data_IF_609197906498
#
_entry.id   IF_609197906498
#
_cell.length_a   1.000
_cell.length_b   1.000
_cell.length_c   1.000
_cell.angle_alpha   90.00
_cell.angle_beta   90.00
_cell.angle_gamma   90.00
#
_symmetry.space_group_name_H-M   'P 1'
#
loop_
_entity.id
_entity.type
_entity.pdbx_description
1 polymer ?
#
# COMPACT_ATOMS: atom_id res chain seq x y z
N UNK A 1 -20.93 -14.21 -17.07
CA UNK A 1 -20.35 -15.65 -16.70
C UNK A 1 -19.55 -15.61 -18.58
N UNK A 2 -18.51 -15.09 -18.37
CA UNK A 2 -17.18 -14.48 -19.51
C UNK A 2 -15.83 -14.31 -18.66
N UNK A 3 -15.49 -14.67 -17.60
CA UNK A 3 -14.36 -14.12 -16.81
C UNK A 3 -13.18 -15.51 -16.81
N UNK A 4 -13.68 -16.48 -17.32
CA UNK A 4 -13.32 -17.94 -16.86
C UNK A 4 -12.31 -18.18 -18.14
N UNK A 5 -12.37 -17.56 -19.20
CA UNK A 5 -12.00 -18.06 -20.38
C UNK A 5 -10.75 -17.78 -20.81
N UNK A 6 -10.29 -16.43 -20.12
CA UNK A 6 -8.40 -16.34 -20.35
C UNK A 6 -8.14 -16.77 -19.77
N UNK A 7 -8.29 -17.49 -18.45
CA UNK A 7 -6.88 -18.78 -17.78
C UNK A 7 -5.93 -19.69 -18.46
N UNK A 8 -6.51 -20.12 -20.23
CA UNK A 8 -5.91 -20.63 -20.63
C UNK A 8 -4.62 -20.25 -21.56
N UNK A 9 -3.65 -19.94 -20.27
CA UNK A 9 -2.40 -19.22 -20.71
C UNK A 9 -1.50 -20.83 -20.75
N UNK A 10 -0.97 -21.27 -21.70
CA UNK A 10 0.53 -22.33 -21.71
C UNK A 10 0.50 -23.03 -20.42
N UNK A 11 -0.04 -24.04 -20.27
CA UNK A 11 0.28 -24.79 -19.03
C UNK A 11 0.55 -25.81 -19.55
N UNK A 12 1.73 -26.42 -19.31
CA UNK A 12 2.48 -27.38 -19.08
C UNK A 12 2.11 -28.71 -19.20
N UNK A 13 1.72 -29.63 -20.18
CA UNK A 13 1.36 -30.94 -20.38
C UNK A 13 1.44 -31.48 -18.85
N UNK A 14 0.66 -32.16 -18.74
CA UNK A 14 1.12 -33.08 -16.77
C UNK A 14 2.06 -33.76 -17.47
N UNK A 15 3.02 -34.33 -16.88
CA UNK A 15 4.47 -35.94 -16.84
C UNK A 15 3.90 -36.60 -16.25
N UNK A 16 3.39 -37.63 -17.68
CA UNK A 16 3.15 -38.99 -17.11
C UNK A 16 4.04 -39.68 -16.31
N UNK A 17 5.05 -39.27 -16.34
CA UNK A 17 6.22 -39.62 -15.62
C UNK A 17 5.88 -39.28 -14.20
N UNK A 18 5.71 -38.17 -14.02
CA UNK A 18 5.58 -37.66 -12.88
C UNK A 18 4.34 -37.80 -12.33
N UNK A 19 3.09 -38.49 -12.92
CA UNK A 19 2.29 -38.62 -12.63
C UNK A 19 2.50 -40.16 -11.60
N UNK A 20 2.27 -41.05 -12.44
CA UNK A 20 3.43 -42.56 -12.64
C UNK A 20 4.06 -42.51 -10.74
N UNK A 21 4.84 -41.77 -11.24
CA UNK A 21 5.69 -41.69 -9.89
C UNK A 21 5.32 -41.22 -8.31
N UNK A 22 4.31 -40.31 -8.61
CA UNK A 22 3.73 -39.32 -7.69
C UNK A 22 2.42 -40.91 -6.82
N UNK A 23 1.68 -41.50 -8.14
CA UNK A 23 0.66 -42.51 -7.53
C UNK A 23 1.40 -43.58 -7.08
N UNK A 24 3.15 -44.13 -7.43
CA UNK A 24 3.98 -45.05 -7.22
C UNK A 24 4.36 -45.66 -5.86
N UNK A 25 4.61 -43.96 -5.19
CA UNK A 25 5.12 -43.42 -3.77
C UNK A 25 3.68 -43.24 -3.04
N UNK A 26 2.94 -43.27 -3.57
CA UNK A 26 1.24 -43.20 -2.67
C UNK A 26 1.43 -44.81 -2.35
N UNK A 27 1.31 -44.97 -3.32
CA UNK A 27 0.85 -46.98 -3.10
C UNK A 27 1.92 -47.51 -1.70
N UNK A 28 2.78 -47.68 -2.35
CA UNK A 28 3.95 -47.71 -1.56
C UNK A 28 4.46 -47.07 0.36
N UNK A 29 4.28 -45.55 0.45
CA UNK A 29 3.41 -45.43 1.27
C UNK A 29 2.13 -45.99 2.12
N UNK A 30 1.56 -46.31 1.23
CA UNK A 30 0.15 -46.68 1.87
C UNK A 30 0.07 -48.38 2.60
N UNK A 31 1.03 -48.77 1.79
CA UNK A 31 1.52 -50.35 2.43
C UNK A 31 2.46 -50.28 3.68
N UNK A 32 3.22 -49.38 4.02
CA UNK A 32 3.59 -49.34 5.29
C UNK A 32 3.20 -49.30 6.41
N UNK A 33 3.49 -50.19 7.74
CA UNK A 33 2.75 -49.85 8.80
C UNK A 33 3.00 -48.31 9.73
N UNK A 34 1.96 -47.88 10.30
CA UNK A 34 2.05 -46.93 10.68
C UNK A 34 3.18 -45.95 11.39
N UNK A 35 3.82 -47.16 12.11
CA UNK A 35 4.87 -47.07 12.85
C UNK A 35 6.60 -46.55 12.05
N UNK A 36 5.88 -46.89 10.56
CA UNK A 36 7.67 -46.75 9.72
C UNK A 36 7.40 -45.26 9.32
N UNK A 37 8.16 -44.67 9.24
CA UNK A 37 8.51 -43.28 8.42
C UNK A 37 8.03 -43.71 7.02
N UNK A 38 7.32 -42.32 6.30
CA UNK A 38 7.00 -42.55 5.00
C UNK A 38 8.43 -42.27 4.36
N UNK A 39 9.01 -43.03 3.54
CA UNK A 39 9.79 -42.59 2.20
C UNK A 39 9.54 -41.90 1.22
N UNK A 40 10.85 -41.02 1.02
CA UNK A 40 10.96 -39.97 -0.20
C UNK A 40 10.97 -40.46 -1.19
N UNK A 41 10.67 -39.07 -2.40
CA UNK A 41 10.79 -39.96 -3.53
C UNK A 41 12.55 -39.84 -4.00
N UNK A 42 12.90 -39.21 -3.43
CA UNK A 42 14.49 -39.84 -3.83
C UNK A 42 15.19 -40.48 -3.38
N UNK A 43 14.30 -41.70 -2.49
CA UNK A 43 14.82 -43.43 -2.36
C UNK A 43 13.76 -44.27 -3.19
N UNK A 44 12.73 -43.77 -3.65
CA UNK A 44 12.10 -44.75 -4.28
C UNK A 44 12.04 -44.42 -6.16
N UNK A 45 12.62 -43.09 -6.41
CA UNK A 45 12.68 -42.90 -8.40
C UNK A 45 13.69 -44.11 -8.68
N UNK A 46 14.44 -44.84 -8.26
CA UNK A 46 15.17 -45.46 -9.04
C UNK A 46 14.39 -46.68 -9.13
N UNK A 47 14.12 -47.40 -8.35
CA UNK A 47 13.09 -48.64 -8.36
C UNK A 47 11.50 -48.40 -9.36
N UNK A 48 11.14 -47.28 -9.20
CA UNK A 48 10.24 -47.08 -9.96
C UNK A 48 10.43 -46.33 -11.30
N UNK A 49 11.72 -46.14 -11.93
CA UNK A 49 12.06 -44.89 -13.01
C UNK A 49 12.44 -47.03 -13.89
N UNK A 50 12.71 -48.21 -12.96
CA UNK A 50 12.99 -48.91 -13.82
C UNK A 50 11.47 -50.07 -13.96
N UNK A 51 10.94 -49.74 -13.20
CA UNK A 51 9.34 -50.16 -13.57
C UNK A 51 9.38 -49.54 -15.04
N UNK A 52 8.89 -48.50 -14.83
CA UNK A 52 8.54 -47.45 -15.98
C UNK A 52 9.12 -47.74 -17.36
N UNK A 53 10.15 -48.00 -17.11
CA UNK A 53 11.28 -48.65 -18.39
C UNK A 53 10.99 -50.11 -18.94
N UNK A 54 10.09 -50.55 -18.32
CA UNK A 54 9.47 -51.70 -18.80
C UNK A 54 8.45 -51.72 -19.16
N UNK A 55 7.67 -51.07 -18.89
CA UNK A 55 6.07 -50.56 -19.33
C UNK A 55 6.93 -50.23 -21.02
N UNK A 56 5.20 -50.65 -21.62
CA UNK A 56 5.00 -49.90 -22.96
C UNK A 56 4.61 -48.80 -22.97
N UNK A 57 3.98 -47.96 -24.08
CA UNK A 57 3.82 -47.10 -24.28
C UNK A 57 2.55 -47.07 -23.77
N UNK A 58 1.86 -47.97 -24.60
CA UNK A 58 0.07 -48.19 -24.03
C UNK A 58 0.07 -48.34 -22.14
N UNK A 59 0.65 -49.15 -22.06
CA UNK A 59 0.44 -49.76 -20.91
C UNK A 59 0.80 -48.25 -19.44
N UNK A 60 1.68 -47.14 -20.00
CA UNK A 60 2.18 -46.50 -19.00
C UNK A 60 0.91 -45.31 -19.58
N UNK A 61 0.08 -45.09 -20.75
CA UNK A 61 -1.20 -44.48 -21.02
C UNK A 61 -1.98 -45.14 -19.88
N UNK A 62 -2.15 -46.25 -20.00
CA UNK A 62 -3.31 -46.78 -18.74
C UNK A 62 -3.19 -46.68 -17.80
N UNK A 63 -2.04 -47.14 -17.16
CA UNK A 63 -1.12 -46.82 -15.57
C UNK A 63 -1.78 -45.06 -15.07
N UNK A 64 -1.73 -44.48 -16.20
CA UNK A 64 -1.54 -42.83 -15.56
C UNK A 64 -2.82 -41.80 -15.93
N UNK A 65 -3.87 -42.68 -16.98
CA UNK A 65 -5.04 -41.72 -17.58
C UNK A 65 -5.86 -41.21 -15.86
N UNK A 66 -6.49 -42.17 -15.06
CA UNK A 66 -7.40 -41.70 -14.21
C UNK A 66 -6.67 -40.33 -13.49
N UNK A 67 -5.33 -40.48 -13.07
CA UNK A 67 -4.89 -39.82 -12.23
C UNK A 67 -4.26 -38.58 -13.01
N UNK A 68 -3.81 -38.60 -14.34
CA UNK A 68 -3.78 -37.13 -14.84
C UNK A 68 -4.93 -36.18 -14.91
N UNK A 69 -6.14 -37.12 -15.12
CA UNK A 69 -7.42 -36.33 -15.34
C UNK A 69 -7.48 -35.66 -13.99
N UNK A 70 -7.55 -36.66 -12.64
CA UNK A 70 -7.66 -35.93 -11.35
C UNK A 70 -6.68 -34.82 -11.16
N UNK A 71 -5.02 -34.87 -11.69
CA UNK A 71 -4.55 -33.78 -11.31
C UNK A 71 -4.43 -32.46 -12.37
N UNK A 72 -5.67 -33.00 -13.79
CA UNK A 72 -5.52 -31.40 -14.30
C UNK A 72 -6.79 -30.77 -13.31
N UNK A 73 -7.93 -31.31 -13.08
CA UNK A 73 -8.51 -31.08 -12.25
C UNK A 73 -8.44 -30.33 -11.09
N UNK A 74 -7.56 -30.75 -10.56
CA UNK A 74 -7.12 -30.17 -9.07
C UNK A 74 -6.06 -28.88 -9.89
N UNK A 75 -5.79 -29.10 -10.83
CA UNK A 75 -4.80 -27.84 -11.11
C UNK A 75 -5.80 -26.76 -11.55
N UNK A 76 -6.78 -27.32 -12.26
CA UNK A 76 -7.88 -25.90 -12.64
C UNK A 76 -8.43 -25.35 -11.03
N UNK A 77 -8.52 -26.09 -10.61
CA UNK A 77 -9.56 -25.60 -9.27
C UNK A 77 -8.41 -25.09 -8.17
N UNK A 78 -7.09 -25.56 -8.41
CA UNK A 78 -6.14 -24.65 -7.25
C UNK A 78 -5.86 -23.18 -8.37
N UNK A 79 -6.13 -23.19 -9.56
CA UNK A 79 -6.22 -22.05 -10.28
C UNK A 79 -6.92 -20.53 -10.35
N UNK A 80 -8.45 -21.22 -9.12
CA UNK A 80 -9.36 -20.43 -9.04
C UNK A 80 -9.49 -20.29 -7.92
N UNK A 81 -9.03 -21.11 -7.09
CA UNK A 81 -9.14 -20.82 -5.30
C UNK A 81 -8.08 -20.14 -5.03
N UNK A 82 -9.03 -19.07 -4.04
CA UNK A 82 -8.29 -18.04 -3.38
C UNK A 82 -7.02 -18.72 -2.46
N UNK A 83 -5.93 -18.45 -2.68
CA UNK A 83 -4.98 -18.75 -1.87
C UNK A 83 -5.11 -17.99 0.19
N UNK A 84 -5.34 -18.53 0.36
CA UNK A 84 -5.35 -18.25 2.07
C UNK A 84 -3.93 -18.04 3.39
N UNK A 85 -3.38 -18.34 2.53
CA UNK A 85 -1.44 -18.33 3.03
C UNK A 85 -1.05 -16.48 2.51
N UNK A 86 -1.36 -15.26 3.63
CA UNK A 86 -0.77 -14.10 3.37
C UNK A 86 0.44 -13.89 2.39
N UNK A 87 1.57 -14.77 2.44
CA UNK A 87 2.71 -15.14 1.57
C UNK A 87 2.60 -15.28 0.19
N UNK A 88 1.52 -16.37 0.16
CA UNK A 88 1.60 -17.17 -1.22
C UNK A 88 0.46 -15.88 -1.76
N UNK A 89 0.00 -15.63 -1.05
CA UNK A 89 -1.09 -14.27 -2.28
C UNK A 89 -0.37 -13.13 -2.61
N UNK A 90 0.64 -12.67 -1.33
CA UNK A 90 1.88 -11.63 -2.29
C UNK A 90 2.75 -11.91 -2.93
N UNK A 91 3.08 -13.43 -2.53
CA UNK A 91 4.02 -13.67 -4.04
C UNK A 91 3.38 -14.13 -5.56
N UNK A 92 2.05 -14.48 -5.27
CA UNK A 92 1.51 -15.03 -6.60
C UNK A 92 1.15 -13.52 -7.16
N UNK A 93 0.57 -12.48 -6.55
CA UNK A 93 0.10 -11.34 -6.85
C UNK A 93 0.99 -10.62 -7.42
N UNK A 94 2.27 -10.53 -6.97
CA UNK A 94 3.99 -10.01 -7.44
C UNK A 94 4.31 -10.25 -8.02
N UNK A 95 3.82 -11.81 -8.90
CA UNK A 95 4.48 -12.88 -10.42
C UNK A 95 3.38 -12.36 -11.70
N UNK A 96 2.30 -12.32 -11.01
CA UNK A 96 0.88 -11.80 -12.11
C UNK A 96 1.06 -10.22 -12.20
N UNK A 97 1.47 -9.60 -11.45
CA UNK A 97 1.45 -8.08 -11.86
C UNK A 97 2.63 -8.07 -12.82
N UNK A 98 3.82 -8.64 -12.45
CA UNK A 98 4.95 -9.11 -13.46
C UNK A 98 4.66 -9.23 -14.68
N UNK A 99 4.15 -10.10 -14.95
CA UNK A 99 3.71 -10.79 -16.28
C UNK A 99 2.51 -9.61 -17.02
N UNK A 100 1.67 -8.99 -16.08
CA UNK A 100 0.82 -7.85 -16.71
C UNK A 100 1.94 -7.05 -17.36
N UNK A 101 2.71 -5.81 -16.21
CA UNK A 101 3.54 -5.68 -16.74
C UNK A 101 4.23 -5.90 -18.53
N UNK A 102 4.89 -6.87 -18.49
CA UNK A 102 5.52 -7.15 -19.45
C UNK A 102 4.30 -7.36 -20.63
N UNK A 103 3.17 -7.84 -20.24
CA UNK A 103 2.13 -7.73 -21.79
C UNK A 103 1.83 -6.22 -21.95
N UNK A 104 1.64 -5.33 -21.01
CA UNK A 104 1.29 -4.22 -21.04
C UNK A 104 2.48 -3.08 -22.16
N UNK A 105 3.61 -3.54 -21.56
CA UNK A 105 4.77 -3.08 -22.23
C UNK A 105 4.89 -3.80 -23.93
N UNK A 106 4.41 -4.73 -23.86
CA UNK A 106 4.51 -5.53 -25.31
C UNK A 106 3.57 -4.53 -26.48
N UNK A 107 2.28 -4.35 -25.55
CA UNK A 107 1.26 -3.77 -26.37
C UNK A 107 1.52 -2.44 -26.73
N UNK A 108 2.61 -1.84 -25.58
CA UNK A 108 2.92 -0.04 -26.24
C UNK A 108 3.83 -0.64 -26.88
N UNK A 109 4.79 -1.13 -26.99
CA UNK A 109 6.33 -1.04 -28.07
C UNK A 109 5.57 -1.63 -29.40
N UNK A 110 4.46 -2.36 -29.55
CA UNK A 110 4.29 -3.19 -30.68
C UNK A 110 2.56 -2.26 -31.30
N UNK A 111 2.40 -1.69 -30.59
CA UNK A 111 0.94 -1.40 -31.24
C UNK A 111 0.73 0.09 -30.58
N UNK A 112 1.47 1.03 -30.12
CA UNK A 112 1.41 2.02 -29.74
C UNK A 112 0.25 2.52 -28.35
N UNK A 113 0.23 1.38 -27.62
CA UNK A 113 -1.07 1.24 -26.82
C UNK A 113 -0.59 2.07 -25.71
N UNK A 114 -0.83 3.03 -25.22
CA UNK A 114 -1.08 3.84 -24.31
C UNK A 114 -1.16 3.36 -22.64
N UNK A 115 -0.79 3.23 -21.70
CA UNK A 115 -1.62 1.87 -20.54
C UNK A 115 -1.39 2.41 -18.62
N UNK A 116 -2.08 2.71 -18.41
CA UNK A 116 -1.90 3.02 -17.12
C UNK A 116 -2.71 1.53 -15.97
N UNK A 117 -1.76 0.98 -15.37
CA UNK A 117 -2.59 -0.16 -14.33
C UNK A 117 -2.13 0.13 -13.21
N UNK A 118 -3.21 0.26 -12.09
CA UNK A 118 -3.40 0.31 -10.76
C UNK A 118 -4.14 -0.85 -10.42
N UNK A 119 -3.48 -1.46 -9.14
CA UNK A 119 -3.68 -2.83 -8.14
C UNK A 119 -3.27 -2.54 -6.90
N UNK A 120 -4.57 -2.72 -6.02
CA UNK A 120 -4.88 -2.16 -4.48
C UNK A 120 -5.04 -3.38 -4.10
N UNK A 121 -4.83 -3.94 -2.84
CA UNK A 121 -5.42 -4.71 -2.04
C UNK A 121 -7.13 -4.32 -1.52
N UNK A 122 -6.93 -5.42 -1.26
CA UNK A 122 -8.52 -5.12 -0.51
C UNK A 122 -8.64 -5.18 0.50
N UNK A 123 -8.34 -5.63 1.66
CA UNK A 123 -8.06 -5.71 2.94
C UNK A 123 -6.72 -5.24 3.55
N UNK A 124 -6.85 -5.11 4.81
CA UNK A 124 -5.12 -4.49 5.58
C UNK A 124 -4.33 -6.01 5.64
N UNK A 125 -5.22 -6.69 6.01
CA UNK A 125 -4.01 -8.39 6.44
C UNK A 125 -3.48 -8.60 4.63
N UNK A 126 -3.63 -7.87 3.74
CA UNK A 126 -2.52 -8.65 2.75
C UNK A 126 -0.90 -7.52 2.84
N UNK A 127 -0.47 -8.29 2.50
CA UNK A 127 1.23 -7.48 2.33
C UNK A 127 1.57 -7.11 1.35
N UNK A 128 0.73 -7.45 -0.14
CA UNK A 128 0.94 -5.82 -1.05
C UNK A 128 0.28 -4.59 -1.03
N UNK A 129 1.44 -3.82 -1.26
CA UNK A 129 1.43 -2.22 -1.41
C UNK A 129 0.98 -1.85 -2.46
N UNK A 130 0.34 -1.15 -2.76
CA UNK A 130 -0.65 -0.75 -4.15
C UNK A 130 0.54 -0.34 -5.11
N UNK A 131 0.75 -1.15 -6.48
CA UNK A 131 1.27 -1.40 -7.56
C UNK A 131 0.61 -0.49 -8.33
N UNK A 132 1.72 0.51 -9.03
CA UNK A 132 1.35 0.79 -10.17
C UNK A 132 2.56 0.90 -11.41
N UNK A 133 1.66 0.78 -12.66
CA UNK A 133 2.97 0.83 -13.56
C UNK A 133 2.09 2.16 -14.61
N UNK A 134 2.97 2.51 -15.55
CA UNK A 134 2.56 3.24 -16.72
C UNK A 134 3.36 2.94 -17.41
N UNK A 135 3.01 2.93 -19.08
CA UNK A 135 3.98 2.55 -19.96
C UNK A 135 4.84 3.72 -20.18
N UNK A 136 4.20 4.63 -20.84
CA UNK A 136 5.34 5.86 -20.70
C UNK A 136 5.61 6.89 -19.91
N UNK A 137 6.23 8.06 -20.25
CA UNK A 137 6.69 9.04 -19.45
C UNK A 137 5.26 10.34 -19.72
N UNK A 138 4.66 10.15 -20.62
CA UNK A 138 3.51 11.07 -21.38
C UNK A 138 2.38 10.54 -20.78
N UNK A 139 2.23 9.54 -20.30
CA UNK A 139 1.36 8.80 -19.94
C UNK A 139 1.75 9.69 -18.64
N UNK A 140 2.07 9.32 -17.45
CA UNK A 140 2.42 9.82 -16.11
C UNK A 140 2.45 11.70 -16.14
N UNK A 141 2.95 12.36 -17.28
CA UNK A 141 2.64 13.65 -17.51
C UNK A 141 1.56 13.90 -17.54
N UNK A 142 0.28 13.57 -18.58
CA UNK A 142 -1.08 13.71 -18.52
C UNK A 142 -1.43 13.81 -16.66
N UNK A 143 -1.44 12.73 -16.20
CA UNK A 143 -2.14 12.77 -15.11
C UNK A 143 -1.50 13.81 -13.98
N UNK A 144 0.11 14.42 -14.03
CA UNK A 144 0.63 15.11 -13.44
C UNK A 144 0.16 16.58 -13.80
N UNK A 145 -0.35 16.59 -15.02
CA UNK A 145 -0.14 18.07 -15.66
C UNK A 145 -1.86 18.12 -16.27
N UNK A 146 -2.67 17.13 -16.53
CA UNK A 146 -3.72 17.66 -16.94
C UNK A 146 -4.27 17.42 -15.71
N UNK A 147 -4.41 16.24 -14.90
CA UNK A 147 -5.34 15.67 -14.00
C UNK A 147 -4.87 16.69 -12.41
N UNK A 148 -3.61 17.12 -12.32
CA UNK A 148 -3.01 17.55 -11.43
C UNK A 148 -2.52 16.30 -10.15
N UNK A 149 -2.60 15.05 -10.36
CA UNK A 149 -2.36 14.12 -9.53
C UNK A 149 -1.59 12.94 -10.16
N UNK A 150 -0.88 12.74 -9.19
CA UNK A 150 0.71 11.55 -9.02
C UNK A 150 -0.40 10.22 -9.38
N UNK A 151 0.09 9.43 -10.62
CA UNK A 151 -0.60 7.86 -10.74
C UNK A 151 -0.30 7.44 -8.99
N UNK A 152 0.81 7.18 -8.42
CA UNK A 152 0.71 7.12 -7.33
C UNK A 152 -0.26 7.29 -6.01
N UNK A 153 -0.52 8.51 -6.20
CA UNK A 153 -1.49 9.19 -4.93
C UNK A 153 -2.88 8.75 -5.72
N UNK A 154 -3.15 7.98 -7.01
CA UNK A 154 -4.65 7.85 -7.02
C UNK A 154 -4.66 6.46 -6.71
N UNK A 155 -3.33 5.18 -6.40
CA UNK A 155 -3.20 3.92 -6.18
C UNK A 155 -3.40 3.72 -4.22
N UNK A 156 -2.80 5.20 -3.77
CA UNK A 156 -3.26 4.89 -2.43
C UNK A 156 -4.59 5.43 -2.17
N UNK A 157 -5.30 6.26 -2.74
CA UNK A 157 -6.59 6.76 -2.96
C UNK A 157 -7.70 5.52 -3.04
N UNK A 158 -7.58 4.68 -4.33
CA UNK A 158 -7.77 3.77 -4.41
C UNK A 158 -7.90 2.74 -3.51
N UNK A 159 -7.24 2.59 -2.87
CA UNK A 159 -6.56 1.41 -1.63
C UNK A 159 -7.40 2.05 -0.33
N UNK A 160 -7.16 2.83 0.06
CA UNK A 160 -7.55 4.06 1.30
C UNK A 160 -9.52 3.75 0.93
N UNK A 161 -9.92 3.61 -0.16
CA UNK A 161 -11.46 3.83 -0.65
C UNK A 161 -12.07 2.03 -0.31
N UNK A 162 -10.99 1.46 -1.49
CA UNK A 162 -11.28 -0.35 -0.94
C UNK A 162 -11.57 -0.85 0.56
N UNK A 163 -10.35 -0.30 1.17
CA UNK A 163 -10.46 -0.82 2.66
C UNK A 163 -11.68 -0.18 3.40
N UNK A 164 -11.93 1.30 3.56
CA UNK A 164 -12.74 1.99 3.91
C UNK A 164 -13.54 2.57 3.61
N UNK A 165 -14.15 2.52 2.40
CA UNK A 165 -15.08 2.91 1.57
C UNK A 165 -14.89 4.71 1.76
N UNK A 166 -15.90 5.80 0.85
CA UNK A 166 -15.42 6.82 0.84
C UNK A 166 -14.71 8.00 1.58
N UNK A 167 -15.20 7.45 2.99
CA UNK A 167 -14.27 7.74 4.27
C UNK A 167 -12.68 7.76 3.84
N UNK A 168 -12.06 6.73 3.70
CA UNK A 168 -10.70 6.75 3.19
C UNK A 168 -10.33 7.71 2.25
N UNK A 169 -11.01 7.45 1.11
CA UNK A 169 -10.81 8.52 -0.10
C UNK A 169 -10.69 9.99 0.17
N UNK A 170 -11.68 10.66 1.26
CA UNK A 170 -11.52 11.75 1.34
C UNK A 170 -10.10 12.47 2.28
N UNK A 171 -10.06 11.56 3.54
CA UNK A 171 -9.04 11.37 4.36
C UNK A 171 -7.76 11.70 4.07
N UNK A 172 -7.36 11.75 2.81
CA UNK A 172 -5.49 11.42 2.27
C UNK A 172 -5.27 13.14 2.21
N UNK A 173 -6.43 13.87 1.72
CA UNK A 173 -5.91 15.61 1.20
C UNK A 173 -6.50 16.29 1.65
N UNK A 174 -7.80 16.11 2.23
CA UNK A 174 -8.46 18.01 3.05
C UNK A 174 -8.14 17.62 4.60
N UNK A 175 -7.43 16.49 5.14
CA UNK A 175 -7.68 15.98 6.61
C UNK A 175 -6.32 16.56 6.45
N UNK A 176 -5.15 16.08 5.49
CA UNK A 176 -3.35 16.76 5.99
C UNK A 176 -3.57 18.62 6.10
N UNK A 177 -4.10 19.72 5.62
CA UNK A 177 -4.49 21.17 5.63
C UNK A 177 -5.57 21.17 7.05
N UNK A 178 -6.31 20.79 7.10
CA UNK A 178 -7.17 20.61 8.35
C UNK A 178 -6.56 20.71 10.00
N UNK A 179 -6.02 19.30 9.43
CA UNK A 179 -5.43 18.85 10.93
C UNK A 179 -4.08 19.59 10.91
N UNK A 180 -3.22 20.00 9.94
CA UNK A 180 -2.39 20.94 10.29
C UNK A 180 -2.68 22.27 10.96
N UNK A 181 -3.95 23.08 10.64
CA UNK A 181 -4.28 24.14 11.28
C UNK A 181 -4.40 24.10 12.33
N UNK A 182 -5.46 22.97 12.98
CA UNK A 182 -5.73 22.47 14.29
C UNK A 182 -4.16 22.11 14.90
N UNK A 183 -3.19 21.51 14.72
CA UNK A 183 -1.85 21.21 15.47
C UNK A 183 -1.32 22.71 15.41
N UNK A 184 -1.37 23.41 14.74
CA UNK A 184 -0.93 24.64 14.48
C UNK A 184 -1.48 25.70 15.80
N UNK A 185 -2.78 25.75 15.46
CA UNK A 185 -3.47 26.32 16.53
C UNK A 185 -3.41 26.06 18.13
N UNK A 186 -3.10 24.51 18.33
CA UNK A 186 -3.02 23.69 19.33
C UNK A 186 -1.43 24.32 19.75
N UNK A 187 -0.55 23.98 19.03
CA UNK A 187 1.04 24.68 19.74
C UNK A 187 0.91 26.33 20.17
N UNK A 188 -0.14 27.08 18.92
CA UNK A 188 0.30 28.29 19.56
C UNK A 188 -0.34 28.68 20.66
N UNK A 189 -1.18 27.67 20.75
CA UNK A 189 -2.24 28.27 22.57
C UNK A 189 -1.36 27.82 23.23
N UNK A 190 -0.68 26.49 22.68
CA UNK A 190 -0.27 25.73 24.20
C UNK A 190 1.42 27.46 24.59
N UNK A 191 2.29 26.93 23.56
CA UNK A 191 3.27 28.13 23.81
C UNK A 191 3.20 29.34 24.39
N UNK A 192 1.59 30.06 24.01
CA UNK A 192 1.02 31.53 24.60
C UNK A 192 1.07 31.42 26.59
N UNK A 193 0.34 29.94 26.63
CA UNK A 193 0.28 29.54 28.36
C UNK A 193 1.41 29.10 28.48
N UNK A 194 2.30 28.84 28.01
CA UNK A 194 3.78 28.15 28.90
C UNK A 194 3.70 29.62 29.45
N UNK A 195 4.14 31.15 28.95
CA UNK A 195 4.51 31.96 29.35
C UNK A 195 3.46 33.11 29.83
N UNK A 196 2.25 32.94 29.53
CA UNK A 196 1.45 33.85 30.05
C UNK A 196 1.46 33.23 32.20
N UNK A 197 1.18 34.43 32.80
CA UNK A 197 0.84 34.23 34.01
C UNK A 197 -0.42 33.17 34.43
N UNK A 198 -1.29 33.48 33.66
CA UNK A 198 -2.92 32.72 33.49
C UNK A 198 -2.89 32.01 32.47
N UNK A 199 -4.09 30.96 32.74
CA UNK A 199 -4.83 30.24 31.49
C UNK A 199 -5.35 31.15 30.63
N UNK A 200 -5.18 31.26 29.08
CA UNK A 200 -5.36 31.95 28.26
C UNK A 200 -6.35 31.22 27.69
N UNK A 201 -7.47 31.47 27.08
CA UNK A 201 -8.62 30.26 26.81
C UNK A 201 -8.78 29.88 25.14
N UNK A 202 -8.05 31.11 24.80
CA UNK A 202 -8.28 31.65 23.11
C UNK A 202 -7.39 32.32 22.58
N UNK A 203 -6.55 31.49 21.48
CA UNK A 203 -5.69 33.07 20.84
C UNK A 203 -6.58 34.20 20.02
N UNK A 204 -6.05 35.52 20.34
CA UNK A 204 -6.73 36.36 19.91
C UNK A 204 -5.70 36.56 18.69
N UNK A 205 -5.99 37.03 17.02
CA UNK A 205 -4.58 37.52 16.19
C UNK A 205 -5.34 38.88 15.89
N UNK A 206 -6.48 39.67 15.49
CA UNK A 206 -6.37 40.98 14.90
C UNK A 206 -6.90 42.01 16.20
N UNK A 207 -6.72 41.65 17.10
CA UNK A 207 -6.77 42.48 18.34
C UNK A 207 -5.61 41.69 19.49
N UNK A 208 -4.35 41.31 19.02
CA UNK A 208 -3.77 40.94 19.55
C UNK A 208 -3.06 42.25 20.98
N UNK A 209 -2.82 42.63 20.68
CA UNK A 209 -2.71 44.13 21.33
C UNK A 209 -3.54 44.36 22.41
N UNK A 210 -4.42 44.95 22.16
CA UNK A 210 -5.75 44.77 23.73
C UNK A 210 -6.11 43.57 23.95
N UNK A 211 -6.08 42.49 23.61
CA UNK A 211 -6.79 41.24 24.37
C UNK A 211 -5.20 40.16 24.83
N UNK A 212 -4.52 40.43 24.50
CA UNK A 212 -3.13 39.51 24.90
C UNK A 212 -2.04 40.43 25.42
N UNK A 213 -1.47 41.41 24.55
CA UNK A 213 -0.42 41.79 25.33
C UNK A 213 -0.56 43.76 26.18
N UNK A 214 -1.94 44.06 26.08
CA UNK A 214 -2.43 44.98 27.38
C UNK A 214 -2.79 44.19 28.93
N UNK A 215 -3.28 42.64 28.20
CA UNK A 215 -3.72 42.12 29.32
C UNK A 215 -2.21 41.45 30.26
N UNK A 216 -1.90 40.72 29.55
CA UNK A 216 -0.89 39.77 29.96
C UNK A 216 0.57 40.26 29.98
N UNK A 217 0.67 40.89 29.09
CA UNK A 217 2.28 41.57 28.81
C UNK A 217 2.90 40.67 28.16
N UNK A 218 2.08 39.99 26.99
CA UNK A 218 2.88 39.40 26.44
C UNK A 218 2.78 39.32 24.64
N UNK A 219 4.22 39.44 24.05
CA UNK A 219 4.59 39.70 22.31
C UNK A 219 4.98 38.60 21.73
N UNK A 220 4.90 38.59 20.68
CA UNK A 220 5.16 37.36 19.72
C UNK A 220 6.54 37.74 19.44
N UNK A 221 7.39 37.05 18.89
CA UNK A 221 8.92 37.04 18.25
C UNK A 221 8.73 36.27 17.12
N UNK A 222 9.85 37.13 16.38
CA UNK A 222 10.10 36.45 14.78
C UNK A 222 8.78 35.86 14.02
N UNK A 223 7.76 36.12 14.03
CA UNK A 223 6.50 35.81 13.60
C UNK A 223 7.23 35.66 11.86
N UNK A 224 7.01 34.52 11.47
CA UNK A 224 7.48 33.64 10.10
C UNK A 224 6.56 34.36 9.01
N UNK A 225 5.46 34.62 8.75
CA UNK A 225 4.65 35.02 7.99
C UNK A 225 4.85 36.46 7.51
N UNK A 226 4.12 37.14 6.45
CA UNK A 226 4.39 38.09 6.61
C UNK A 226 2.78 39.17 6.98
N UNK A 227 1.47 38.30 7.23
CA UNK A 227 0.91 38.57 7.91
C UNK A 227 0.63 37.95 9.23
N UNK A 228 0.42 38.78 10.52
CA UNK A 228 -0.28 38.06 11.76
C UNK A 228 -1.25 37.23 11.83
N UNK A 229 -1.89 35.95 11.52
CA UNK A 229 -2.79 35.70 11.45
C UNK A 229 -3.46 34.82 11.98
N UNK A 230 -4.71 33.87 11.81
CA UNK A 230 -5.38 32.90 12.61
C UNK A 230 -4.58 31.66 11.60
N UNK A 231 -4.34 30.68 11.86
CA UNK A 231 -4.08 29.21 11.22
C UNK A 231 -5.27 28.84 10.33
N UNK A 232 -6.28 29.39 10.69
CA UNK A 232 -7.69 29.10 9.83
C UNK A 232 -7.97 29.69 8.49
N UNK A 233 -7.13 31.11 8.77
CA UNK A 233 -7.34 31.65 6.98
C UNK A 233 -5.77 31.67 6.63
N UNK A 234 -4.94 30.72 6.83
CA UNK A 234 -4.01 30.36 6.26
C UNK A 234 -4.59 29.24 4.92
N UNK A 235 -4.36 30.07 3.44
CA UNK A 235 -5.00 28.60 2.66
C UNK A 235 -3.70 27.75 2.51
N UNK A 236 -2.39 27.73 2.65
CA UNK A 236 -1.24 27.40 1.79
C UNK A 236 -0.60 26.43 2.36
N UNK A 237 -0.42 25.10 2.71
CA UNK A 237 -0.05 23.80 3.47
C UNK A 237 1.14 24.49 3.87
N UNK A 238 2.13 25.10 2.86
CA UNK A 238 3.43 25.20 3.09
C UNK A 238 3.96 26.35 4.08
N UNK A 239 3.36 27.19 3.82
CA UNK A 239 2.64 28.85 4.95
C UNK A 239 2.39 28.00 6.36
N UNK A 240 1.57 26.90 6.54
CA UNK A 240 0.80 26.44 7.59
C UNK A 240 2.22 25.62 8.57
N UNK A 241 3.59 24.77 7.21
CA UNK A 241 3.95 23.77 8.04
C UNK A 241 5.23 24.80 8.29
N UNK A 242 5.55 25.97 7.78
CA UNK A 242 6.69 26.87 8.21
C UNK A 242 6.32 27.40 9.75
N UNK A 243 4.84 28.31 9.55
CA UNK A 243 4.68 28.49 11.08
C UNK A 243 4.51 27.41 12.34
N UNK A 244 4.45 26.18 12.24
CA UNK A 244 4.07 25.10 13.15
C UNK A 244 5.71 24.53 13.22
N UNK A 245 6.44 24.35 12.31
CA UNK A 245 8.13 23.94 12.43
C UNK A 245 8.84 25.61 13.30
N UNK A 246 8.26 26.55 13.36
CA UNK A 246 9.01 28.33 13.49
C UNK A 246 8.52 27.72 14.76
N UNK A 247 7.41 27.25 15.58
CA UNK A 247 7.18 27.31 16.51
C UNK A 247 7.54 26.18 17.60
N UNK A 248 8.06 25.23 16.92
CA UNK A 248 8.41 23.68 17.67
C UNK A 248 9.60 23.81 17.51
N UNK A 249 10.77 24.23 16.82
CA UNK A 249 12.28 24.64 16.88
C UNK A 249 12.25 26.09 18.05
N UNK A 250 11.31 27.12 18.36
CA UNK A 250 11.60 27.87 18.71
C UNK A 250 11.73 29.33 18.62
N UNK A 251 12.15 29.42 16.82
CA UNK A 251 12.60 30.25 16.25
C UNK A 251 11.31 31.88 16.48
N UNK A 252 10.25 30.87 16.30
CA UNK A 252 9.15 31.77 16.81
C UNK A 252 8.51 31.40 18.07
N UNK A 253 8.18 32.35 19.11
CA UNK A 253 8.14 31.95 20.19
C UNK A 253 7.02 33.23 21.24
N UNK A 254 6.70 33.01 22.18
CA UNK A 254 6.16 34.07 22.86
C UNK A 254 6.85 34.91 23.90
N UNK A 255 7.09 36.24 24.45
CA UNK A 255 7.87 36.46 25.87
C UNK A 255 6.87 37.30 26.05
N UNK A 256 7.03 37.64 27.86
CA UNK A 256 6.57 38.22 28.80
C UNK A 256 7.37 39.47 28.66
N UNK A 257 7.30 40.51 28.71
CA UNK A 257 7.66 41.67 28.58
C UNK A 257 8.06 42.03 29.84
N UNK A 258 9.23 42.68 30.67
CA UNK A 258 9.54 43.13 32.42
C UNK A 258 8.48 44.55 32.67
N UNK A 259 8.45 45.05 33.69
CA UNK A 259 7.76 45.63 33.74
C UNK A 259 8.07 47.05 33.33
N UNK A 260 9.45 47.62 32.88
CA UNK A 260 9.61 48.88 32.60
C UNK A 260 9.64 48.95 31.36
N UNK A 261 9.12 47.51 30.38
CA UNK A 261 9.04 47.62 28.93
C UNK A 261 7.68 47.64 28.91
N UNK A 262 7.08 47.08 29.63
CA UNK A 262 5.27 47.31 29.65
C UNK A 262 4.84 48.36 29.64
N UNK A 263 5.90 49.25 30.69
CA UNK A 263 5.22 50.76 30.85
C UNK A 263 5.57 51.83 29.79
N UNK A 264 6.28 51.14 28.65
CA UNK A 264 6.97 51.87 27.76
C UNK A 264 6.37 51.70 26.54
N UNK A 265 5.57 50.61 26.68
CA UNK A 265 4.12 50.31 25.79
C UNK A 265 2.82 50.75 26.31
N UNK A 266 2.72 50.68 26.94
CA UNK A 266 1.41 51.56 27.35
C UNK A 266 1.36 53.07 27.29
#
# INVERSE_FOLDING_TARGET
LMQSSCLRSNKRKVSQWNTFLSQEIRRINAELPDDVPRKKSSELTGEISAQWKQMSADERAAATESATGQLEEIREAKAVTKHHLPIHVFNDGHNMLGKLKGELETLHQRMGIECVLIATRENLDMYNQPFQYVTSNRVKEFFENTLKLLVANIGLRMEAYLISGVQGAVDSHVQGVSELKKKTAEIILRKLNEVAKTKIKRMFYPNFDEMITAKYGVIHINWPLQKFCSPSNIGSRNELQVLYRAFESGTTYFRLMDPDEFKCWE
#
